data_IF_665921322634
#
_entry.id   IF_665921322634
#
_cell.length_a   1.000
_cell.length_b   1.000
_cell.length_c   1.000
_cell.angle_alpha   90.00
_cell.angle_beta   90.00
_cell.angle_gamma   90.00
#
_symmetry.space_group_name_H-M   'P 1'
#
loop_
_entity.id
_entity.type
_entity.pdbx_description
1 polymer ?
#
# COMPACT_ATOMS: atom_id res chain seq x y z
N UNK A 1 -17.18 5.04 -9.88
CA UNK A 1 -16.98 3.96 -9.88
C UNK A 1 -16.95 3.07 -8.81
N UNK A 2 -15.68 2.29 -8.86
CA UNK A 2 -15.83 0.74 -7.70
C UNK A 2 -16.58 1.19 -6.11
N UNK A 3 -15.77 2.30 -6.12
CA UNK A 3 -15.83 2.84 -4.25
C UNK A 3 -17.70 3.52 -4.49
N UNK A 4 -18.03 4.16 -4.90
CA UNK A 4 -19.72 4.12 -5.49
C UNK A 4 -20.11 3.60 -4.79
N UNK A 5 -20.14 2.37 -6.17
CA UNK A 5 -20.95 0.82 -6.24
C UNK A 5 -21.00 0.42 -5.19
N UNK A 6 -19.27 0.19 -4.41
CA UNK A 6 -19.39 -0.37 -2.94
C UNK A 6 -20.24 0.52 -2.38
N UNK A 7 -20.03 1.62 -1.97
CA UNK A 7 -21.30 2.50 -0.84
C UNK A 7 -22.82 2.42 -1.59
N UNK A 8 -23.08 2.28 -2.81
CA UNK A 8 -24.37 1.96 -3.50
C UNK A 8 -25.14 0.89 -2.83
N UNK A 9 -24.21 -0.45 -2.89
CA UNK A 9 -24.56 -1.83 -2.21
C UNK A 9 -24.84 -1.29 -0.68
N UNK A 10 -24.96 -0.43 0.02
CA UNK A 10 -25.53 0.25 1.44
C UNK A 10 -24.70 -0.46 2.33
N UNK A 11 -24.05 -1.54 2.70
CA UNK A 11 -23.70 -1.87 4.19
C UNK A 11 -22.10 -1.94 4.24
N UNK A 12 -21.55 -0.94 3.51
CA UNK A 12 -19.75 -0.69 3.80
C UNK A 12 -19.42 1.12 3.79
N UNK A 13 -18.81 0.89 5.01
CA UNK A 13 -18.17 2.15 5.54
C UNK A 13 -16.76 2.03 4.93
N UNK A 14 -16.61 2.74 3.92
CA UNK A 14 -14.67 2.84 3.23
C UNK A 14 -14.13 3.63 3.26
N UNK A 15 -12.95 3.37 3.99
CA UNK A 15 -11.93 4.82 4.01
C UNK A 15 -11.19 4.18 2.55
N UNK A 16 -10.93 5.39 2.39
CA UNK A 16 -9.99 5.21 0.75
C UNK A 16 -8.58 6.42 1.65
N UNK A 17 -7.35 5.60 1.46
CA UNK A 17 -6.22 6.13 1.49
C UNK A 17 -5.70 6.43 0.29
N UNK A 18 -5.19 7.96 0.08
CA UNK A 18 -4.06 8.15 -0.73
C UNK A 18 -3.12 8.88 -0.36
N UNK A 19 -1.92 9.11 -1.05
CA UNK A 19 -0.70 9.66 -0.64
C UNK A 19 -0.47 10.58 -0.40
N UNK A 20 -1.79 11.86 -1.03
CA UNK A 20 -1.58 13.53 -1.07
C UNK A 20 -2.75 14.11 -0.73
N UNK A 21 -3.30 14.56 -0.57
CA UNK A 21 -5.09 15.39 -0.34
C UNK A 21 -4.64 16.25 -1.72
N UNK A 22 -5.34 16.82 -2.32
CA UNK A 22 -5.42 17.69 -3.04
C UNK A 22 -7.01 18.52 -2.90
N UNK A 23 -7.49 18.29 -1.72
CA UNK A 23 -8.86 18.97 -1.52
C UNK A 23 -10.15 18.62 -2.19
N UNK A 24 -9.84 18.31 -3.44
CA UNK A 24 -11.05 18.32 -4.55
C UNK A 24 -12.18 16.83 -4.30
N UNK A 25 -11.39 16.15 -3.44
CA UNK A 25 -11.75 14.57 -3.07
C UNK A 25 -13.04 14.46 -2.72
N UNK A 26 -13.85 13.59 -3.57
CA UNK A 26 -15.57 13.44 -3.11
C UNK A 26 -15.40 12.66 -1.67
N UNK A 27 -15.80 13.47 -0.84
CA UNK A 27 -15.60 12.71 0.36
C UNK A 27 -17.09 11.97 0.86
N UNK A 28 -18.46 12.00 -0.31
CA UNK A 28 -19.72 11.48 0.20
C UNK A 28 -19.71 10.45 0.29
N UNK A 29 -18.64 9.10 -0.54
CA UNK A 29 -19.03 7.40 -0.85
C UNK A 29 -17.98 7.28 0.26
N UNK A 30 -16.67 7.78 0.90
CA UNK A 30 -15.73 7.51 1.89
C UNK A 30 -15.44 8.29 2.33
N UNK A 31 -14.43 8.09 3.88
CA UNK A 31 -14.06 8.26 4.77
C UNK A 31 -12.11 8.56 3.75
N UNK A 32 -11.62 9.58 3.89
CA UNK A 32 -10.31 9.94 3.05
C UNK A 32 -8.86 10.47 3.89
N UNK A 33 -8.29 9.64 4.06
CA UNK A 33 -7.11 9.90 4.60
C UNK A 33 -5.62 9.83 3.92
N UNK A 34 -5.21 11.25 4.19
CA UNK A 34 -3.88 11.15 3.44
C UNK A 34 -2.96 11.04 3.71
N UNK A 35 -2.01 9.76 3.36
CA UNK A 35 -0.49 9.49 4.38
C UNK A 35 0.37 10.80 4.69
N UNK A 36 0.58 11.78 3.78
CA UNK A 36 1.20 13.11 3.98
C UNK A 36 0.90 13.47 5.04
N UNK A 37 -0.58 13.08 5.77
CA UNK A 37 -1.22 13.85 7.16
C UNK A 37 -1.00 12.85 8.22
N UNK A 38 -0.19 11.75 8.24
CA UNK A 38 -0.06 10.74 9.15
C UNK A 38 1.48 10.85 9.77
N UNK A 39 1.26 10.89 11.47
CA UNK A 39 2.39 11.79 11.99
C UNK A 39 2.91 9.69 12.29
N UNK A 40 4.21 10.07 11.80
CA UNK A 40 4.94 8.83 12.23
C UNK A 40 5.54 8.58 13.37
N UNK A 41 5.45 7.71 14.32
CA UNK A 41 6.44 7.74 15.81
C UNK A 41 7.39 6.20 15.09
N UNK A 42 8.93 6.80 14.40
CA UNK A 42 9.75 5.80 14.60
C UNK A 42 10.33 4.86 15.56
N UNK A 43 9.69 5.25 16.65
CA UNK A 43 10.24 4.54 17.93
C UNK A 43 9.52 2.93 17.68
N UNK A 44 7.83 3.11 17.42
CA UNK A 44 7.23 1.93 17.10
C UNK A 44 7.07 1.09 15.62
N UNK A 45 7.52 1.74 14.65
CA UNK A 45 7.92 1.51 13.41
C UNK A 45 8.96 0.64 13.37
N UNK A 46 10.64 0.81 14.06
CA UNK A 46 11.44 0.26 14.24
C UNK A 46 11.01 -0.74 15.48
N UNK A 47 10.56 -0.87 16.25
CA UNK A 47 10.56 -1.99 17.31
C UNK A 47 9.63 -3.07 16.52
N UNK A 48 8.71 -2.88 15.53
CA UNK A 48 7.66 -4.09 14.18
C UNK A 48 9.53 -4.69 13.72
N UNK A 49 10.00 -3.70 13.17
CA UNK A 49 11.45 -4.34 12.17
C UNK A 49 11.92 -5.06 13.21
N UNK A 50 12.50 -4.54 14.35
CA UNK A 50 13.66 -5.47 15.42
C UNK A 50 12.92 -6.99 15.57
N UNK A 51 11.83 -6.86 16.24
CA UNK A 51 10.62 -7.84 16.90
C UNK A 51 10.74 -8.96 15.82
N UNK A 52 10.85 -9.04 14.01
CA UNK A 52 10.99 -10.07 13.33
C UNK A 52 9.38 -10.09 13.47
N UNK A 53 8.54 -9.40 13.42
CA UNK A 53 6.89 -9.58 13.29
C UNK A 53 6.62 -9.32 11.74
N UNK A 54 7.32 -8.19 11.00
CA UNK A 54 7.52 -8.63 9.36
C UNK A 54 8.19 -9.84 8.95
N UNK A 55 9.17 -10.00 9.32
CA UNK A 55 10.38 -11.57 8.99
C UNK A 55 9.78 -12.57 8.17
N UNK A 56 7.81 -12.93 9.25
CA UNK A 56 8.19 -14.09 8.75
C UNK A 56 7.23 -14.50 7.53
N UNK A 57 6.79 -13.27 6.52
CA UNK A 57 5.70 -13.52 5.57
C UNK A 57 6.13 -12.83 4.24
N UNK A 58 7.19 -12.34 3.94
CA UNK A 58 7.77 -11.82 2.46
C UNK A 58 9.21 -12.29 2.27
N UNK A 59 9.61 -12.89 1.09
CA UNK A 59 10.78 -13.44 0.79
C UNK A 59 11.80 -13.18 1.45
N UNK A 60 12.50 -14.01 1.97
CA UNK A 60 13.61 -13.40 2.63
C UNK A 60 14.71 -12.20 1.82
N UNK A 61 15.01 -12.46 0.69
CA UNK A 61 15.48 -11.83 -0.36
C UNK A 61 15.09 -10.36 -0.57
N UNK A 62 13.49 -9.71 -0.73
CA UNK A 62 13.02 -8.64 -0.75
C UNK A 62 13.11 -7.91 0.45
N UNK A 63 12.64 -8.73 0.95
CA UNK A 63 12.63 -8.24 2.97
C UNK A 63 13.68 -7.70 2.95
N UNK A 64 15.01 -8.57 2.74
CA UNK A 64 16.36 -7.68 3.14
C UNK A 64 16.48 -6.41 2.10
N UNK A 65 16.43 -6.94 0.66
CA UNK A 65 16.76 -5.53 0.05
C UNK A 65 15.59 -4.49 0.13
N UNK A 66 14.21 -4.60 0.73
CA UNK A 66 13.70 -3.92 1.38
C UNK A 66 14.23 -3.18 2.88
N UNK A 67 14.48 -4.13 3.91
CA UNK A 67 15.50 -3.96 4.96
C UNK A 67 16.56 -2.97 5.01
N UNK A 68 17.36 -3.17 3.78
CA UNK A 68 18.65 -2.45 3.82
C UNK A 68 18.56 -1.33 3.11
N UNK A 69 17.54 -0.66 2.29
CA UNK A 69 16.79 0.13 1.45
C UNK A 69 16.71 1.31 2.30
N UNK A 70 15.76 0.42 3.69
CA UNK A 70 15.05 1.44 4.66
C UNK A 70 15.71 1.91 5.34
N UNK A 71 16.77 0.77 5.99
CA UNK A 71 18.32 1.05 7.01
C UNK A 71 18.65 1.84 6.63
N UNK A 72 19.75 1.93 5.17
CA UNK A 72 20.29 2.70 4.51
C UNK A 72 19.54 4.40 4.68
N UNK A 73 18.29 4.56 4.54
CA UNK A 73 16.94 5.59 4.47
C UNK A 73 16.77 6.15 6.00
N UNK A 74 17.14 5.39 6.82
CA UNK A 74 16.36 5.55 7.67
C UNK A 74 16.87 7.19 8.26
N UNK A 75 18.36 7.32 7.85
CA UNK A 75 18.83 8.68 8.46
C UNK A 75 18.56 9.90 6.99
N UNK A 76 17.73 9.33 6.21
CA UNK A 76 17.44 10.36 5.03
C UNK A 76 15.53 10.82 4.92
N UNK A 77 14.58 9.70 5.61
CA UNK A 77 13.00 10.39 5.90
C UNK A 77 13.50 11.08 6.56
N UNK A 78 12.93 11.82 5.42
CA UNK A 78 12.64 13.67 6.17
C UNK A 78 11.07 13.64 6.19
N UNK A 79 10.88 13.26 7.75
CA UNK A 79 9.29 13.69 8.13
C UNK A 79 9.28 15.44 8.12
N UNK A 80 8.44 16.28 8.11
CA UNK A 80 8.25 17.57 7.95
C UNK A 80 8.17 17.72 9.85
N UNK A 81 8.14 19.30 10.27
CA UNK A 81 7.91 19.39 11.46
C UNK A 81 6.90 18.51 12.12
N UNK A 82 5.81 17.90 11.59
CA UNK A 82 4.46 17.54 11.98
C UNK A 82 5.32 16.21 12.83
N UNK A 83 5.99 15.45 12.11
CA UNK A 83 6.33 14.78 12.03
C UNK A 83 5.76 13.40 10.99
N UNK A 84 5.18 13.82 9.90
CA UNK A 84 4.61 13.25 8.82
C UNK A 84 5.45 13.06 7.56
N UNK A 85 5.67 11.86 6.51
CA UNK A 85 6.31 12.00 5.59
C UNK A 85 5.63 12.56 4.53
N UNK A 86 6.54 13.25 3.91
CA UNK A 86 6.00 14.17 2.69
C UNK A 86 6.35 13.43 1.22
N UNK A 87 4.40 13.46 0.78
CA UNK A 87 4.77 12.35 -0.97
C UNK A 87 4.39 13.66 -1.42
N UNK A 88 4.93 12.82 -2.70
CA UNK A 88 5.44 14.18 -3.93
C UNK A 88 3.65 14.36 -4.53
N UNK A 89 2.78 13.61 -4.59
CA UNK A 89 1.29 13.03 -4.89
C UNK A 89 1.72 13.00 -6.88
N UNK A 90 2.74 12.35 -7.09
CA UNK A 90 2.87 12.35 -8.70
C UNK A 90 3.50 11.02 -8.82
N UNK A 91 3.83 10.37 -10.00
CA UNK A 91 4.64 9.50 -10.43
C UNK A 91 6.20 9.88 -10.72
N UNK A 92 6.69 10.33 -9.04
CA UNK A 92 8.27 10.65 -9.24
C UNK A 92 9.70 9.48 -9.32
N UNK A 93 10.63 10.36 -9.88
CA UNK A 93 11.52 9.39 -10.37
C UNK A 93 12.27 8.42 -9.28
N UNK A 94 11.93 8.54 -8.27
CA UNK A 94 12.04 7.21 -7.08
C UNK A 94 10.76 6.68 -6.32
N UNK A 95 9.99 6.10 -7.36
CA UNK A 95 8.67 5.38 -7.31
C UNK A 95 8.89 4.65 -6.29
N UNK A 96 9.91 3.54 -5.87
CA UNK A 96 9.96 2.52 -5.26
C UNK A 96 10.21 3.07 -3.58
N UNK A 97 10.71 4.34 -3.55
CA UNK A 97 10.88 5.18 -2.04
C UNK A 97 9.38 5.50 -1.51
N UNK A 98 8.70 5.90 -2.67
CA UNK A 98 7.07 6.46 -2.12
C UNK A 98 6.69 5.21 -2.09
N UNK A 99 6.50 4.23 -2.47
CA UNK A 99 5.74 2.96 -2.40
C UNK A 99 6.38 2.61 -0.93
N UNK A 100 7.48 2.82 -0.33
CA UNK A 100 7.95 2.18 0.92
C UNK A 100 7.29 3.13 1.98
N UNK A 101 7.60 4.36 1.86
CA UNK A 101 6.39 5.45 2.42
C UNK A 101 5.16 5.19 2.49
N UNK A 102 4.70 5.04 1.66
CA UNK A 102 3.06 4.42 1.34
C UNK A 102 2.89 3.44 2.29
N UNK A 103 3.91 2.58 2.32
CA UNK A 103 3.66 1.29 3.19
C UNK A 103 3.80 1.18 4.90
N UNK A 104 4.81 1.99 5.59
CA UNK A 104 4.83 2.40 6.55
C UNK A 104 4.35 3.27 7.20
N UNK A 105 2.98 4.36 6.15
CA UNK A 105 2.05 4.96 6.65
C UNK A 105 0.78 3.84 7.20
N UNK A 106 0.58 3.15 5.72
CA UNK A 106 0.06 1.51 5.84
C UNK A 106 -0.18 1.49 7.27
N UNK A 107 1.21 1.01 7.61
CA UNK A 107 1.18 0.02 8.65
C UNK A 107 0.77 1.16 9.82
N UNK A 108 1.02 2.39 9.85
CA UNK A 108 0.56 3.58 11.36
C UNK A 108 -1.02 3.38 11.42
N UNK A 109 -1.54 3.30 9.82
CA UNK A 109 -3.22 3.69 9.75
C UNK A 109 -3.87 2.43 10.17
N UNK A 110 -2.84 1.20 9.76
CA UNK A 110 -3.70 -0.08 10.41
C UNK A 110 -3.63 -0.41 11.60
N UNK A 111 -3.13 0.58 12.60
CA UNK A 111 -2.99 0.46 13.87
C UNK A 111 -4.05 0.86 14.70
N UNK A 112 -4.36 2.29 13.89
CA UNK A 112 -5.19 3.50 14.61
C UNK A 112 -6.65 3.15 14.36
N UNK A 113 -6.97 2.76 13.53
CA UNK A 113 -8.28 2.80 13.00
C UNK A 113 -8.77 1.36 12.52
N UNK A 114 -10.15 1.24 13.22
CA UNK A 114 -10.55 -0.27 12.92
C UNK A 114 -11.40 -0.54 11.80
N UNK A 115 -11.23 -1.53 11.20
CA UNK A 115 -11.66 -1.96 10.03
C UNK A 115 -11.86 -3.69 9.67
N UNK A 116 -12.59 -3.52 8.90
CA UNK A 116 -13.01 -5.68 8.49
C UNK A 116 -11.98 -6.52 7.49
N UNK A 117 -11.44 -5.54 6.57
CA UNK A 117 -10.40 -5.90 5.59
C UNK A 117 -10.36 -4.84 4.67
N UNK A 118 -8.71 -5.32 4.18
CA UNK A 118 -7.89 -4.24 3.61
C UNK A 118 -8.16 -4.82 2.54
N UNK A 119 -8.29 -3.11 1.00
CA UNK A 119 -8.22 -3.53 -0.10
C UNK A 119 -7.12 -2.61 -0.67
N UNK A 120 -6.26 -3.69 -1.48
CA UNK A 120 -5.37 -2.83 -2.81
C UNK A 120 -5.24 -3.12 -3.94
N UNK A 121 -5.15 -1.49 -4.39
CA UNK A 121 -5.34 -1.74 -5.80
C UNK A 121 -4.29 -1.14 -6.60
N UNK A 122 -4.36 -1.87 -7.27
CA UNK A 122 -2.91 -2.13 -8.39
C UNK A 122 -1.34 -2.47 -7.49
N UNK A 123 -0.60 -2.63 -8.18
CA UNK A 123 0.79 -3.16 -7.84
C UNK A 123 1.69 -1.95 -6.78
N UNK A 124 1.30 -0.66 -6.99
CA UNK A 124 1.74 0.05 -6.37
C UNK A 124 1.55 0.27 -4.76
N UNK A 125 -0.02 -0.24 -4.48
CA UNK A 125 -0.31 -0.28 -3.01
C UNK A 125 -0.40 -1.49 -2.52
N UNK A 126 0.61 -2.67 -3.20
CA UNK A 126 0.03 -3.97 -2.63
C UNK A 126 1.21 -4.14 -1.65
N UNK A 127 3.05 -3.66 -1.35
CA UNK A 127 3.31 -3.40 -0.33
C UNK A 127 2.67 -2.95 1.01
N UNK A 128 1.72 -1.90 1.28
CA UNK A 128 1.39 -1.12 1.95
C UNK A 128 -0.17 -2.18 2.56
N UNK A 129 -0.87 -2.80 2.04
CA UNK A 129 -1.35 -3.66 2.10
C UNK A 129 -0.80 -4.93 2.82
N UNK A 130 -0.20 -5.41 2.12
CA UNK A 130 0.51 -6.69 3.05
C UNK A 130 0.81 -6.07 4.12
N UNK A 131 1.71 -5.52 4.47
CA UNK A 131 2.11 -4.52 5.80
C UNK A 131 0.88 -4.36 6.85
N UNK A 132 -0.32 -3.15 5.95
CA UNK A 132 -1.38 -3.83 7.00
C UNK A 132 -1.87 -4.92 7.59
N UNK A 133 -1.78 -5.77 6.55
CA UNK A 133 -2.47 -7.35 6.62
C UNK A 133 -1.41 -7.76 7.78
N UNK A 134 -0.39 -7.47 7.98
CA UNK A 134 0.75 -7.87 8.76
C UNK A 134 0.63 -7.35 10.26
N UNK A 135 0.53 -5.79 10.35
CA UNK A 135 0.28 -5.33 11.72
C UNK A 135 -1.12 -5.40 11.91
N UNK A 136 -2.27 -6.13 11.24
CA UNK A 136 -3.78 -5.79 12.17
C UNK A 136 -4.09 -7.61 11.86
N UNK A 137 -3.50 -8.02 11.24
CA UNK A 137 -4.06 -9.77 11.00
C UNK A 137 -5.65 -9.71 10.13
N UNK A 138 -5.72 -8.00 9.74
CA UNK A 138 -6.96 -8.33 9.14
C UNK A 138 -6.70 -8.62 7.37
N UNK A 139 -7.85 -9.63 7.05
CA UNK A 139 -7.79 -10.21 5.36
C UNK A 139 -7.35 -9.21 4.28
N UNK A 140 -6.52 -9.45 3.43
CA UNK A 140 -6.11 -8.71 2.32
C UNK A 140 -6.30 -8.69 0.74
N UNK A 141 -7.49 -8.15 0.31
CA UNK A 141 -7.83 -8.13 -0.93
C UNK A 141 -6.99 -7.44 -1.95
N UNK A 142 -6.35 -8.30 -2.91
CA UNK A 142 -6.01 -7.38 -4.06
C UNK A 142 -6.92 -7.69 -5.31
N UNK A 143 -6.88 -5.90 -5.76
CA UNK A 143 -7.42 -5.59 -6.61
C UNK A 143 -6.47 -5.58 -8.06
N UNK A 144 -6.46 -6.53 -9.24
CA UNK A 144 -5.50 -6.75 -9.98
C UNK A 144 -6.39 -5.80 -11.56
N UNK A 145 -5.68 -4.46 -11.80
CA UNK A 145 -6.13 -3.76 -13.26
C UNK A 145 -5.78 -4.06 -14.32
N UNK A 146 -4.12 -4.51 -14.30
CA UNK A 146 -3.25 -5.12 -15.70
C UNK A 146 -2.16 -5.54 -14.19
N UNK A 147 -1.73 -6.45 -14.55
CA UNK A 147 -0.20 -7.48 -14.58
C UNK A 147 0.87 -6.35 -15.68
N UNK A 148 2.10 -6.61 -14.89
CA UNK A 148 3.70 -6.00 -15.89
C UNK A 148 3.93 -7.05 -17.00
N UNK A 149 3.24 -8.02 -17.20
CA UNK A 149 3.52 -8.94 -18.15
C UNK A 149 2.64 -8.41 -18.99
N UNK A 150 1.66 -7.95 -19.28
CA UNK A 150 0.44 -6.97 -19.68
C UNK A 150 0.86 -6.10 -20.08
N UNK A 151 1.34 -4.46 -19.46
CA UNK A 151 1.73 -3.79 -19.72
C UNK A 151 3.47 -3.99 -20.41
N UNK A 152 4.07 -4.90 -20.24
CA UNK A 152 5.32 -5.14 -20.55
C UNK A 152 5.71 -6.04 -22.16
N UNK A 153 4.47 -6.48 -22.38
CA UNK A 153 4.18 -7.11 -23.68
C UNK A 153 5.26 -8.69 -23.71
N UNK A 154 5.27 -9.23 -22.85
CA UNK A 154 5.78 -10.46 -21.86
C UNK A 154 7.85 -9.87 -21.65
N UNK A 155 8.15 -8.30 -21.25
CA UNK A 155 9.02 -8.11 -21.12
C UNK A 155 9.24 -7.61 -19.28
N UNK A 156 8.83 -8.33 -18.33
CA UNK A 156 8.18 -7.49 -17.09
C UNK A 156 9.92 -6.59 -16.63
N UNK A 157 9.56 -5.68 -16.22
CA UNK A 157 10.42 -4.77 -15.00
C UNK A 157 10.36 -5.90 -13.65
N UNK A 158 12.00 -6.11 -13.27
CA UNK A 158 11.92 -7.12 -12.37
C UNK A 158 11.48 -7.02 -11.07
N UNK A 159 11.60 -5.62 -10.76
CA UNK A 159 10.69 -5.27 -9.48
C UNK A 159 9.29 -5.12 -9.38
N UNK A 160 8.77 -4.42 -10.17
CA UNK A 160 7.09 -4.51 -10.86
C UNK A 160 6.79 -6.35 -10.19
N UNK A 161 7.06 -6.88 -10.83
CA UNK A 161 6.55 -8.05 -10.89
C UNK A 161 6.72 -8.81 -9.91
N UNK A 162 7.94 -8.57 -9.07
CA UNK A 162 8.70 -8.96 -7.76
C UNK A 162 7.28 -8.80 -6.75
N UNK A 163 6.86 -7.25 -6.88
CA UNK A 163 5.65 -6.93 -6.28
C UNK A 163 4.69 -7.28 -6.26
N UNK A 164 4.05 -7.48 -7.79
CA UNK A 164 3.27 -8.06 -7.89
C UNK A 164 3.09 -9.60 -7.43
N UNK A 165 4.22 -9.99 -7.55
CA UNK A 165 4.27 -11.71 -7.32
C UNK A 165 3.96 -11.56 -5.84
N UNK A 166 4.53 -10.76 -4.80
CA UNK A 166 4.10 -10.94 -3.27
C UNK A 166 2.76 -10.74 -3.19
N UNK A 167 2.38 -9.54 -4.01
CA UNK A 167 0.84 -9.43 -3.44
C UNK A 167 -0.30 -10.82 -4.01
N UNK A 168 0.12 -11.47 -5.21
CA UNK A 168 -0.51 -11.94 -5.31
C UNK A 168 -0.28 -13.28 -4.11
N UNK A 169 0.67 -13.71 -3.21
CA UNK A 169 1.24 -14.61 -2.31
C UNK A 169 0.41 -14.43 -1.39
N UNK A 170 0.28 -12.58 -0.92
CA UNK A 170 0.20 -12.64 0.52
C UNK A 170 -1.33 -12.11 0.54
N UNK A 171 -1.93 -12.07 -0.20
CA UNK A 171 -3.65 -11.91 -0.74
C UNK A 171 -4.19 -12.96 0.08
N UNK A 172 -5.43 -12.39 0.68
CA UNK A 172 -6.33 -13.86 1.07
C UNK A 172 -7.59 -13.90 0.22
N UNK A 173 -7.62 -12.77 -1.29
CA UNK A 173 -8.25 -12.95 -2.36
C UNK A 173 -7.83 -11.92 -3.16
N UNK A 174 -7.61 -12.39 -4.62
CA UNK A 174 -7.59 -11.78 -5.73
C UNK A 174 -8.52 -11.63 -6.57
N UNK A 175 -9.10 -10.05 -6.93
CA UNK A 175 -10.28 -9.32 -8.01
C UNK A 175 -9.45 -8.81 -8.77
N UNK A 176 -9.79 -9.68 -10.17
CA UNK A 176 -9.63 -9.74 -11.82
C UNK A 176 -10.32 -8.84 -12.11
N UNK A 177 -10.32 -7.49 -12.98
CA UNK A 177 -11.16 -6.86 -14.03
C UNK A 177 -10.60 -7.26 -15.15
N UNK A 178 -11.94 -7.97 -15.45
CA UNK A 178 -11.78 -9.22 -16.96
C UNK A 178 -12.44 -8.23 -17.37
N UNK A 179 -11.93 -7.03 -18.98
CA UNK A 179 -12.53 -6.63 -19.60
C UNK A 179 -13.14 -7.72 -20.87
N UNK A 180 -14.30 -7.79 -20.53
CA UNK A 180 -14.55 -9.20 -22.04
C UNK A 180 -14.64 -8.33 -23.18
N UNK A 181 -13.68 -8.65 -23.96
CA UNK A 181 -13.70 -7.64 -25.24
C UNK A 181 -14.66 -8.58 -26.35
N UNK A 182 -15.98 -7.51 -26.10
CA UNK A 182 -16.75 -8.20 -26.98
C UNK A 182 -16.23 -7.85 -28.60
N UNK A 183 -15.74 -8.92 -29.56
CA UNK A 183 -15.12 -8.52 -30.76
C UNK A 183 -16.26 -8.32 -31.71
#
# INVERSE_FOLDING_TARGET
GLTKGMWECGDMDITFVIPKPHGDEERHFANIIGMSQVPICWRDVNREYVQGRIGNVMDPDFYFRLRDHIYADFNYMRTNDLGCIEFSGRYPDNLVEEINNYSICAGVIARTIDYDVIHSHDWLTYPAGIHAKQVSGKPLVIHVHATEFDRSRGKPNPTVFGIEKDGMNYADHSAYFWKKNDG
#
